data_IF_236510123468
#
_entry.id   IF_236510123468
#
_cell.length_a   1.000
_cell.length_b   1.000
_cell.length_c   1.000
_cell.angle_alpha   90.00
_cell.angle_beta   90.00
_cell.angle_gamma   90.00
#
_symmetry.space_group_name_H-M   'P 1'
#
loop_
_entity.id
_entity.type
_entity.pdbx_description
1 polymer ?
#
# COMPACT_ATOMS: atom_id res chain seq x y z
N UNK A 1 -12.86 -0.71 7.57
CA UNK A 1 -14.29 -0.52 7.08
C UNK A 1 -14.88 -0.88 5.95
N UNK A 2 -14.39 -0.29 5.05
CA UNK A 2 -14.70 -0.99 3.36
C UNK A 2 -15.16 -2.44 3.36
N UNK A 3 -14.35 -3.72 3.58
CA UNK A 3 -14.74 -4.85 4.00
C UNK A 3 -15.78 -4.95 4.62
N UNK A 4 -16.61 -4.16 5.08
CA UNK A 4 -18.07 -4.40 5.76
C UNK A 4 -18.96 -3.60 5.07
N UNK A 5 -18.37 -2.67 4.06
CA UNK A 5 -19.34 -1.94 3.46
C UNK A 5 -19.30 -2.41 2.18
N UNK A 6 -19.02 -2.97 1.33
CA UNK A 6 -19.07 -3.51 -0.04
C UNK A 6 -19.60 -5.06 0.40
N UNK A 7 -20.24 -5.67 -0.18
CA UNK A 7 -20.57 -7.04 -0.71
C UNK A 7 -19.23 -7.38 -2.31
N UNK A 8 -18.74 -8.33 -1.66
CA UNK A 8 -17.64 -8.32 -2.83
C UNK A 8 -17.96 -10.14 -3.62
N UNK A 9 -17.58 -9.90 -5.02
CA UNK A 9 -17.75 -11.16 -5.37
C UNK A 9 -16.81 -12.46 -5.06
N UNK A 10 -15.34 -11.73 -4.26
CA UNK A 10 -14.62 -12.15 -4.20
C UNK A 10 -13.91 -12.35 -2.61
N UNK A 11 -13.26 -13.19 -2.31
CA UNK A 11 -12.64 -13.48 -0.61
C UNK A 11 -11.77 -12.22 -0.34
N UNK A 12 -11.87 -11.85 0.06
CA UNK A 12 -11.56 -10.52 0.82
C UNK A 12 -10.98 -11.03 1.91
N UNK A 13 -9.44 -10.49 2.39
CA UNK A 13 -8.49 -10.68 3.32
C UNK A 13 -8.35 -9.10 4.12
N UNK A 14 -8.33 -8.38 4.96
CA UNK A 14 -7.76 -7.68 5.91
C UNK A 14 -7.03 -7.74 6.73
N UNK A 15 -5.55 -7.39 6.54
CA UNK A 15 -4.35 -7.80 7.47
C UNK A 15 -3.69 -6.43 8.24
N UNK A 16 -4.04 -6.44 9.36
CA UNK A 16 -3.38 -5.03 10.20
C UNK A 16 -2.07 -6.22 10.51
N UNK A 17 -0.79 -5.10 9.91
CA UNK A 17 0.14 -5.49 10.13
C UNK A 17 1.02 -5.49 12.05
N UNK A 18 1.25 -6.03 12.48
CA UNK A 18 2.14 -5.83 13.63
C UNK A 18 3.57 -5.71 13.12
N UNK A 19 4.51 -4.44 14.08
CA UNK A 19 5.90 -4.73 14.22
C UNK A 19 6.36 -4.15 12.87
N UNK A 20 5.55 -2.97 11.65
CA UNK A 20 6.40 -3.06 10.95
C UNK A 20 6.96 -1.87 11.05
N UNK A 21 6.99 -0.68 11.94
CA UNK A 21 8.07 0.07 12.36
C UNK A 21 9.24 -0.11 13.31
N UNK A 22 9.47 -1.29 13.30
CA UNK A 22 10.60 -2.07 14.17
C UNK A 22 11.35 -3.31 12.72
N UNK A 23 10.29 -3.47 11.50
CA UNK A 23 11.30 -4.06 10.47
C UNK A 23 10.39 -5.60 10.18
N UNK A 24 9.02 -5.58 11.22
CA UNK A 24 8.23 -6.54 10.89
C UNK A 24 9.14 -7.94 11.46
N UNK A 25 9.72 -8.07 11.91
CA UNK A 25 9.90 -9.69 12.95
C UNK A 25 9.39 -10.27 13.90
N UNK A 26 9.48 -10.98 14.01
CA UNK A 26 8.96 -11.96 14.78
C UNK A 26 7.66 -12.62 14.55
N UNK A 27 6.61 -13.22 15.27
CA UNK A 27 6.27 -14.32 14.94
C UNK A 27 4.39 -13.87 14.51
N UNK A 28 4.56 -12.55 14.51
CA UNK A 28 3.38 -11.61 14.53
C UNK A 28 3.46 -10.30 13.58
N UNK A 29 4.88 -10.51 13.47
CA UNK A 29 5.60 -9.53 11.76
C UNK A 29 5.13 -10.09 10.58
N UNK A 30 4.98 -8.70 9.47
CA UNK A 30 4.71 -9.60 8.19
C UNK A 30 5.71 -10.02 7.69
N UNK A 31 7.37 -10.27 8.02
CA UNK A 31 8.03 -11.57 8.24
C UNK A 31 7.66 -13.14 8.23
N UNK A 32 6.74 -12.90 9.16
CA UNK A 32 6.61 -14.50 9.45
C UNK A 32 5.40 -14.84 8.16
N UNK A 33 5.48 -16.87 8.49
CA UNK A 33 4.41 -17.26 7.62
C UNK A 33 3.28 -16.99 7.68
N UNK A 34 2.73 -16.72 8.85
CA UNK A 34 1.02 -16.42 9.82
C UNK A 34 0.29 -16.00 7.90
N UNK A 35 0.65 -15.17 7.28
CA UNK A 35 -0.34 -14.85 5.93
C UNK A 35 -0.09 -15.37 5.13
N UNK A 36 0.66 -16.32 4.76
CA UNK A 36 1.09 -17.65 3.86
C UNK A 36 0.04 -18.68 4.43
N UNK A 37 0.21 -19.13 5.37
CA UNK A 37 -0.59 -20.25 6.42
C UNK A 37 -1.55 -19.79 6.03
N UNK A 38 -2.61 -18.47 6.35
CA UNK A 38 -3.58 -18.70 6.02
C UNK A 38 -4.65 -18.25 4.82
N UNK A 39 -3.93 -18.05 3.75
CA UNK A 39 -4.05 -18.33 2.58
C UNK A 39 -4.06 -19.21 2.48
N UNK A 40 -3.27 -20.11 2.34
CA UNK A 40 -2.97 -21.69 2.33
C UNK A 40 -4.10 -22.48 2.94
N UNK A 41 -4.58 -22.51 4.10
CA UNK A 41 -5.55 -22.73 4.89
C UNK A 41 -7.10 -22.40 4.58
N UNK A 42 -6.96 -21.25 3.75
CA UNK A 42 -8.47 -21.02 2.85
C UNK A 42 -8.59 -21.42 1.74
N UNK A 43 -7.37 -21.30 1.50
CA UNK A 43 -7.25 -22.27 0.00
C UNK A 43 -7.49 -23.60 -0.03
N UNK A 44 -7.30 -24.28 0.89
CA UNK A 44 -7.21 -25.54 1.12
C UNK A 44 -8.85 -26.17 1.41
N UNK A 45 -9.45 -25.03 2.15
CA UNK A 45 -10.67 -25.29 2.49
C UNK A 45 -11.73 -24.96 1.38
N UNK A 46 -11.47 -24.31 0.32
CA UNK A 46 -11.94 -24.30 -0.61
C UNK A 46 -11.78 -25.68 -2.09
N UNK A 47 -11.00 -26.36 -1.59
CA UNK A 47 -10.40 -27.55 -2.64
C UNK A 47 -9.51 -26.78 -3.77
N UNK A 48 -8.80 -25.73 -3.42
CA UNK A 48 -7.93 -24.85 -4.62
C UNK A 48 -6.71 -24.86 -4.36
N UNK A 49 -5.70 -24.85 -5.31
CA UNK A 49 -4.27 -24.99 -5.22
C UNK A 49 -4.08 -23.45 -4.49
N UNK A 50 -3.37 -23.40 -3.31
CA UNK A 50 -3.00 -22.39 -2.60
C UNK A 50 -1.74 -21.42 -3.59
N UNK A 51 -1.14 -21.81 -4.46
CA UNK A 51 0.65 -21.24 -5.12
C UNK A 51 -0.91 -20.54 -6.50
N UNK A 52 -1.90 -21.27 -6.88
CA UNK A 52 -2.44 -20.57 -8.03
C UNK A 52 -3.27 -19.10 -7.20
N UNK A 53 -4.03 -19.40 -6.35
CA UNK A 53 -4.71 -18.62 -5.05
C UNK A 53 -3.89 -17.28 -4.95
N UNK A 54 -2.30 -17.39 -4.38
CA UNK A 54 -1.77 -16.29 -4.18
C UNK A 54 -1.36 -15.72 -5.94
N UNK A 55 -0.85 -16.50 -6.91
CA UNK A 55 -0.81 -15.94 -8.29
C UNK A 55 -1.58 -15.06 -9.03
N UNK A 56 -2.92 -14.83 -8.29
CA UNK A 56 -4.29 -14.84 -9.07
C UNK A 56 -4.72 -13.63 -8.28
N UNK A 57 -3.93 -13.45 -7.25
CA UNK A 57 -4.58 -12.69 -5.79
C UNK A 57 -3.97 -11.20 -6.04
N UNK A 58 -4.49 -9.99 -5.86
CA UNK A 58 -4.15 -9.12 -5.79
C UNK A 58 -4.49 -8.29 -4.60
N UNK A 59 -3.28 -7.20 -3.81
CA UNK A 59 -3.20 -6.79 -2.83
C UNK A 59 -2.65 -4.83 -2.85
N UNK A 60 -3.31 -4.30 -1.74
CA UNK A 60 -2.51 -2.80 -2.01
C UNK A 60 -2.35 -2.88 -0.48
N UNK A 61 -1.32 -1.98 -0.32
CA UNK A 61 -0.64 -2.16 1.17
C UNK A 61 -1.18 -0.57 1.39
N UNK A 62 -2.61 -0.75 2.43
CA UNK A 62 -2.67 0.94 2.77
C UNK A 62 -1.91 1.23 3.66
N UNK A 63 -1.06 2.21 3.97
CA UNK A 63 -0.51 3.03 4.72
C UNK A 63 -0.51 4.14 4.64
N UNK A 64 0.17 5.73 5.49
CA UNK A 64 0.67 6.82 4.93
C UNK A 64 1.72 7.35 3.93
N UNK A 65 2.40 8.34 3.59
CA UNK A 65 3.08 8.48 2.97
C UNK A 65 3.91 10.22 3.02
N UNK A 66 4.71 9.98 3.01
CA UNK A 66 5.56 11.60 3.12
C UNK A 66 4.95 12.46 2.26
N UNK A 67 4.20 13.29 2.29
CA UNK A 67 3.67 14.56 1.63
C UNK A 67 5.21 16.08 1.71
N UNK A 68 4.93 16.18 0.26
CA UNK A 68 6.10 17.43 0.25
C UNK A 68 6.01 18.49 1.42
N UNK A 69 6.48 18.55 1.77
CA UNK A 69 6.87 19.74 3.46
C UNK A 69 7.58 21.29 2.50
N UNK A 70 7.63 22.56 2.50
CA UNK A 70 8.58 23.44 2.11
C UNK A 70 9.22 24.22 2.47
N UNK A 71 9.03 23.50 4.45
CA UNK A 71 10.11 23.91 5.03
C UNK A 71 11.06 22.49 4.99
N UNK A 72 11.39 21.55 4.43
CA UNK A 72 12.11 20.64 3.65
C UNK A 72 12.47 20.04 2.97
N UNK A 73 12.48 21.44 1.80
CA UNK A 73 12.06 20.91 0.51
C UNK A 73 13.14 20.10 -0.60
N UNK A 74 14.48 20.07 0.24
CA UNK A 74 15.87 19.37 -0.22
C UNK A 74 15.53 17.74 0.32
N UNK A 75 14.12 17.56 0.27
CA UNK A 75 14.96 16.18 1.39
C UNK A 75 13.54 14.95 0.51
N UNK A 76 13.01 16.39 -0.48
CA UNK A 76 11.97 15.61 -1.58
C UNK A 76 12.17 15.70 -3.16
N UNK A 77 12.00 14.37 -4.00
CA UNK A 77 11.86 15.07 -4.70
C UNK A 77 10.43 15.73 -5.92
N UNK A 78 10.73 17.14 -6.19
CA UNK A 78 9.58 17.53 -6.41
C UNK A 78 8.84 17.70 -7.43
N UNK A 79 9.18 17.00 -8.60
CA UNK A 79 8.30 16.65 -9.36
C UNK A 79 7.12 14.70 -9.47
N UNK A 80 8.11 14.59 -7.79
CA UNK A 80 7.32 12.82 -7.63
C UNK A 80 7.09 13.32 -6.72
N UNK A 81 6.60 13.69 -5.33
CA UNK A 81 6.02 13.88 -4.39
C UNK A 81 4.54 13.44 -4.22
N UNK A 82 4.28 13.48 -3.24
CA UNK A 82 2.62 13.55 -3.00
C UNK A 82 2.68 14.77 -2.29
N UNK A 83 1.04 15.45 -1.99
CA UNK A 83 1.23 16.49 -1.68
C UNK A 83 -0.75 16.51 -0.67
N UNK A 84 -0.79 16.71 0.73
CA UNK A 84 -1.78 17.15 0.95
C UNK A 84 -2.61 17.34 0.69
N UNK A 85 -4.13 16.76 1.01
CA UNK A 85 -5.28 17.13 0.27
C UNK A 85 -5.60 16.91 -1.41
N UNK A 86 -5.24 16.15 -1.80
CA UNK A 86 -4.99 15.88 -3.26
C UNK A 86 -5.54 13.96 -3.59
N UNK A 87 -5.66 13.76 -2.53
CA UNK A 87 -6.37 12.41 -2.79
C UNK A 87 -5.54 11.03 -2.33
N UNK A 88 -5.39 9.93 -2.43
CA UNK A 88 -4.79 8.88 -1.99
C UNK A 88 -3.60 8.93 -2.92
N UNK A 89 -2.63 8.58 -2.20
CA UNK A 89 -1.51 8.32 -2.86
C UNK A 89 -0.99 6.75 -3.62
N UNK A 90 -0.79 6.63 -4.88
CA UNK A 90 -0.12 5.52 -5.04
C UNK A 90 1.58 5.26 -5.75
N UNK A 91 1.98 5.19 -4.62
CA UNK A 91 3.89 4.72 -4.98
C UNK A 91 3.70 3.64 -5.87
N UNK A 92 4.32 3.61 -6.72
CA UNK A 92 4.43 2.50 -7.26
C UNK A 92 5.66 1.65 -7.31
N UNK A 93 6.48 2.79 -6.59
CA UNK A 93 7.87 2.10 -5.97
C UNK A 93 7.88 2.35 -4.90
N UNK A 94 8.61 1.60 -4.19
CA UNK A 94 9.09 2.12 -2.57
C UNK A 94 10.53 1.15 -2.10
N UNK A 95 11.40 1.67 -1.52
CA UNK A 95 12.32 1.54 -0.63
C UNK A 95 13.35 2.81 0.08
N UNK A 96 14.45 1.90 0.78
CA UNK A 96 15.11 3.21 1.42
C UNK A 96 16.45 3.42 0.35
N UNK A 97 16.58 4.36 0.38
CA UNK A 97 17.33 4.52 -0.87
C UNK A 97 17.68 4.08 -2.45
N UNK A 98 16.80 3.88 -2.83
CA UNK A 98 16.23 3.08 -3.98
C UNK A 98 16.65 2.00 -3.87
N UNK A 99 17.45 1.11 -3.23
CA UNK A 99 17.88 0.29 -3.00
C UNK A 99 17.87 -1.48 -2.25
N UNK A 100 16.83 -1.01 -0.92
CA UNK A 100 16.36 -1.96 0.25
C UNK A 100 14.90 -1.99 0.52
N UNK A 101 14.47 -3.24 0.65
CA UNK A 101 13.42 -3.05 1.62
C UNK A 101 12.75 -2.89 0.46
N UNK A 102 12.75 -2.81 -1.00
CA UNK A 102 11.84 -2.48 -1.89
C UNK A 102 10.42 -3.32 -2.52
N UNK A 103 9.61 -2.53 -3.05
CA UNK A 103 8.61 -3.07 -3.62
C UNK A 103 8.27 -2.12 -5.21
N UNK A 104 7.96 -2.63 -6.17
CA UNK A 104 8.30 -2.09 -7.38
C UNK A 104 6.75 -2.73 -8.14
N UNK A 105 5.64 -2.09 -8.13
CA UNK A 105 4.45 -2.53 -8.95
C UNK A 105 4.76 -2.73 -10.09
N UNK A 106 3.97 -3.75 -11.16
CA UNK A 106 3.88 -4.04 -12.45
C UNK A 106 3.53 -2.97 -12.87
N UNK A 107 3.71 -2.38 -13.95
CA UNK A 107 2.94 -1.33 -14.88
C UNK A 107 1.63 -1.94 -15.30
N UNK A 108 1.42 -3.04 -15.50
CA UNK A 108 -0.11 -3.52 -15.78
C UNK A 108 -1.27 -3.63 -14.48
N UNK A 109 -0.84 -3.79 -13.58
CA UNK A 109 -1.14 -3.58 -12.11
C UNK A 109 -1.22 -2.29 -12.00
N UNK A 110 -0.10 -1.09 -12.11
CA UNK A 110 -0.35 0.31 -11.88
C UNK A 110 -1.76 0.58 -12.92
N UNK A 111 -2.01 0.56 -13.44
CA UNK A 111 -2.69 0.54 -15.20
C UNK A 111 -4.13 -0.23 -14.41
N UNK A 112 -4.17 -1.05 -13.91
CA UNK A 112 -5.45 -1.94 -13.08
C UNK A 112 -6.31 -1.19 -12.22
N UNK A 113 -4.90 -0.36 -11.21
CA UNK A 113 -5.44 0.08 -10.02
C UNK A 113 -5.99 1.50 -10.66
N UNK A 114 -5.41 2.30 -11.41
CA UNK A 114 -5.86 3.61 -12.05
C UNK A 114 -7.15 3.62 -12.74
N UNK A 115 -7.33 2.53 -13.50
CA UNK A 115 -8.56 1.67 -13.91
C UNK A 115 -9.89 2.24 -13.21
N UNK A 116 -9.73 1.43 -11.71
CA UNK A 116 -10.19 1.24 -10.98
C UNK A 116 -11.15 2.45 -10.05
N UNK A 117 -9.90 3.23 -9.81
CA UNK A 117 -9.80 4.19 -9.13
C UNK A 117 -10.52 5.54 -9.82
N UNK A 118 -10.71 5.80 -11.43
CA UNK A 118 -11.28 6.70 -12.05
C UNK A 118 -12.38 6.08 -12.48
N UNK A 119 -12.84 4.99 -12.34
CA UNK A 119 -14.00 4.26 -13.08
C UNK A 119 -15.08 4.71 -11.75
N UNK A 120 -14.63 4.98 -10.16
CA UNK A 120 -15.22 4.93 -8.99
C UNK A 120 -14.92 5.94 -8.66
N UNK A 121 -14.64 7.08 -9.42
CA UNK A 121 -14.63 8.85 -9.08
C UNK A 121 -13.56 8.52 -7.77
N UNK A 122 -12.61 8.45 -7.70
CA UNK A 122 -11.74 8.30 -6.58
C UNK A 122 -10.68 9.53 -6.89
N UNK A 123 -10.55 10.24 -5.90
CA UNK A 123 -9.41 11.31 -6.08
C UNK A 123 -8.17 10.74 -5.22
N UNK A 124 -6.84 10.73 -6.74
CA UNK A 124 -6.07 9.97 -6.70
C UNK A 124 -4.56 10.80 -6.96
N UNK A 125 -3.63 10.40 -6.78
CA UNK A 125 -2.47 10.49 -7.26
C UNK A 125 -1.61 10.19 -7.04
N UNK A 126 0.11 10.73 -7.97
CA UNK A 126 1.11 9.41 -7.53
C UNK A 126 2.04 10.03 -7.11
N UNK A 127 3.50 9.73 -6.28
CA UNK A 127 4.21 9.79 -5.79
C UNK A 127 5.25 8.92 -5.06
N UNK A 128 6.49 9.48 -5.09
CA UNK A 128 7.85 8.55 -4.51
C UNK A 128 7.90 9.22 -2.95
N UNK A 129 8.10 7.94 -2.09
CA UNK A 129 8.78 8.86 -0.61
C UNK A 129 9.99 9.20 -0.52
N UNK A 130 10.29 10.30 -0.56
CA UNK A 130 11.98 11.09 -0.89
C UNK A 130 12.49 11.75 -1.89
N UNK A 131 13.84 12.36 -1.49
CA UNK A 131 14.50 12.19 -2.50
C UNK A 131 14.91 10.84 -3.43
N UNK A 132 15.11 10.79 -4.87
CA UNK A 132 16.10 9.89 -5.39
C UNK A 132 17.23 9.38 -4.72
N UNK A 133 17.39 8.14 -4.59
CA UNK A 133 18.77 7.84 -3.68
C UNK A 133 19.02 8.00 -2.36
N UNK A 134 18.56 8.93 -2.10
CA UNK A 134 18.99 9.72 -1.02
C UNK A 134 17.44 9.47 0.17
N UNK A 135 16.66 9.70 -0.08
CA UNK A 135 15.07 9.31 1.02
C UNK A 135 14.76 7.85 0.53
N UNK A 136 13.67 8.15 1.34
CA UNK A 136 12.58 6.85 0.78
C UNK A 136 13.33 5.94 1.94
N UNK A 137 11.83 4.67 1.74
CA UNK A 137 11.52 3.59 2.92
C UNK A 137 11.18 2.52 2.28
N UNK A 138 11.19 1.32 3.22
CA UNK A 138 10.59 0.77 2.60
C UNK A 138 9.04 0.42 3.72
N UNK A 139 8.47 -0.38 3.01
CA UNK A 139 6.86 -1.01 3.57
C UNK A 139 6.66 -2.62 3.33
N UNK A 140 5.53 -2.68 4.27
CA UNK A 140 5.29 -4.00 4.22
C UNK A 140 5.27 -5.02 3.10
N UNK A 141 4.68 -3.94 2.00
CA UNK A 141 4.04 -4.42 0.58
C UNK A 141 5.36 -5.41 0.09
N UNK A 142 6.29 -5.39 0.11
CA UNK A 142 7.47 -6.03 -0.13
C UNK A 142 6.95 -8.00 -0.13
N UNK A 143 6.87 -7.80 1.21
CA UNK A 143 6.64 -9.21 2.04
C UNK A 143 5.66 -10.09 0.85
N UNK A 144 3.94 -9.39 0.83
CA UNK A 144 3.59 -9.87 0.20
C UNK A 144 3.58 -9.62 -1.28
N UNK A 145 4.35 -8.99 -2.05
CA UNK A 145 4.89 -8.94 -3.23
C UNK A 145 6.06 -10.41 -3.48
N UNK A 146 6.67 -10.46 -2.20
CA UNK A 146 7.01 -11.65 -2.49
C UNK A 146 6.32 -13.08 -1.99
N UNK A 147 5.10 -13.44 -2.05
CA UNK A 147 4.13 -14.25 -2.30
C UNK A 147 3.63 -14.83 -3.55
N UNK A 148 4.31 -13.90 -4.48
CA UNK A 148 3.62 -14.05 -6.08
C UNK A 148 2.64 -13.17 -5.86
N UNK A 149 2.06 -11.89 -4.85
CA UNK A 149 1.11 -11.35 -5.03
C UNK A 149 0.88 -9.82 -5.65
N UNK A 150 0.33 -9.77 -6.48
CA UNK A 150 0.69 -8.56 -7.56
C UNK A 150 0.40 -7.41 -6.01
N UNK A 151 0.76 -6.48 -5.72
CA UNK A 151 0.73 -5.58 -4.60
C UNK A 151 1.74 -4.38 -4.84
N UNK A 152 0.63 -3.03 -4.80
CA UNK A 152 0.99 -1.94 -4.57
C UNK A 152 0.61 -1.10 -3.61
N UNK A 153 1.63 0.14 -3.13
CA UNK A 153 1.21 0.66 -2.08
C UNK A 153 0.40 1.58 -2.36
N UNK A 154 -0.82 2.35 -1.39
CA UNK A 154 -1.74 3.41 -1.88
C UNK A 154 -2.28 3.86 0.08
N UNK A 155 -1.67 5.09 0.04
CA UNK A 155 -1.63 5.70 1.35
C UNK A 155 -2.28 7.19 1.47
N UNK A 156 -2.06 7.35 2.47
CA UNK A 156 -2.52 8.73 3.14
C UNK A 156 -1.11 10.04 3.13
N UNK A 157 -0.92 10.89 2.26
CA UNK A 157 -0.36 11.90 2.66
C UNK A 157 0.05 12.30 3.67
N UNK A 158 0.86 12.02 4.39
CA UNK A 158 1.40 12.98 6.10
C UNK A 158 2.57 13.55 5.73
N UNK A 159 2.30 15.22 6.59
CA UNK A 159 3.02 15.79 6.85
C UNK A 159 3.53 15.73 8.38
N UNK A 160 4.99 15.50 8.90
CA UNK A 160 5.76 15.00 10.43
C UNK A 160 5.97 13.83 10.01
N UNK A 161 5.69 13.28 9.50
CA UNK A 161 5.73 11.40 9.52
C UNK A 161 7.06 11.20 10.82
N UNK A 162 6.34 10.60 11.64
CA UNK A 162 7.46 10.01 12.92
C UNK A 162 7.55 11.30 14.19
N UNK A 163 6.86 12.07 13.57
CA UNK A 163 7.12 13.32 14.61
C UNK A 163 5.69 13.37 15.60
N UNK A 164 5.61 13.44 17.05
CA UNK A 164 5.02 13.94 18.32
C UNK A 164 3.61 14.28 17.30
N UNK A 165 3.34 14.94 16.56
CA UNK A 165 2.14 15.71 15.65
C UNK A 165 2.30 15.28 14.23
N UNK A 166 1.45 14.16 13.69
CA UNK A 166 1.40 13.86 11.85
C UNK A 166 0.57 14.73 12.08
N UNK A 167 0.49 15.65 10.62
CA UNK A 167 -1.11 15.58 9.86
C UNK A 167 -1.16 15.19 8.39
N UNK A 168 -2.67 14.70 8.78
CA UNK A 168 -3.58 14.67 7.37
C UNK A 168 -4.32 15.28 6.89
N UNK A 169 -4.71 15.03 5.81
CA UNK A 169 -5.95 15.82 5.43
C UNK A 169 -6.96 14.53 5.35
N UNK A 170 -8.56 15.10 6.18
CA UNK A 170 -9.60 13.94 5.96
C UNK A 170 -10.12 13.46 4.80
N UNK A 171 -9.86 14.54 3.70
CA UNK A 171 -10.69 14.23 2.53
C UNK A 171 -9.31 13.24 2.19
N UNK A 172 -8.25 13.33 1.95
CA UNK A 172 -7.44 12.61 1.56
C UNK A 172 -7.69 10.56 2.10
N UNK A 173 -8.10 10.88 3.62
CA UNK A 173 -8.62 9.56 4.55
C UNK A 173 -9.55 9.21 3.81
N UNK A 174 -10.47 9.85 3.54
CA UNK A 174 -11.62 9.17 3.09
C UNK A 174 -11.47 8.64 1.05
N UNK A 175 -10.64 9.73 0.69
CA UNK A 175 -10.09 8.91 -0.83
C UNK A 175 -9.45 7.60 -0.85
N UNK A 176 -9.03 7.45 0.19
CA UNK A 176 -8.16 5.98 0.85
C UNK A 176 -9.59 5.27 0.95
N UNK A 177 -10.52 5.09 1.98
CA UNK A 177 -11.65 4.33 2.01
C UNK A 177 -12.17 4.03 1.04
N UNK A 178 -12.31 5.30 -0.31
CA UNK A 178 -13.45 5.20 -1.46
C UNK A 178 -12.11 3.83 -2.06
N UNK A 179 -10.72 4.03 -2.22
CA UNK A 179 -10.03 3.40 -3.01
C UNK A 179 -10.29 1.83 -2.34
N UNK A 180 -10.33 1.67 -1.05
CA UNK A 180 -10.42 0.90 -0.49
C UNK A 180 -11.56 -0.41 -1.11
N UNK A 181 -12.77 0.83 -1.27
CA UNK A 181 -14.07 0.14 -1.70
C UNK A 181 -14.36 -0.13 -3.19
N UNK A 182 -13.62 0.67 -3.70
CA UNK A 182 -13.21 0.53 -5.38
C UNK A 182 -12.54 -0.64 -5.27
N UNK A 183 -12.12 -1.06 -4.98
CA UNK A 183 -10.59 -2.33 -5.21
C UNK A 183 -10.83 -3.83 -5.08
N UNK A 184 -12.25 -3.65 -3.99
CA UNK A 184 -13.02 -5.08 -3.27
C UNK A 184 -14.21 -5.31 -3.86
N UNK A 185 -14.29 -4.13 -4.74
CA UNK A 185 -16.03 -4.62 -5.95
C UNK A 185 -15.70 -5.52 -6.72
#
# INVERSE_FOLDING_TARGET
>A
KAIFDIDSPHTVLSVFADKEEVGSNGNTGMQSKVICDVIDTLANSFGVNPIEVRYNSKCISADVTAAYDPAYGSVFEKRNTTRVSCGAAISKYTGARGKSSSNDASAEYMGFIRDILEDNNVFWQTGELGAVDAGGGGTVAMYIANLGIETVDVGVPVLSMHAPYELISKADVYSLYKACCAFIK
#
